data_IF_516370707029
#
_entry.id   IF_516370707029
#
_cell.length_a   1.000
_cell.length_b   1.000
_cell.length_c   1.000
_cell.angle_alpha   90.00
_cell.angle_beta   90.00
_cell.angle_gamma   90.00
#
_symmetry.space_group_name_H-M   'P 1'
#
loop_
_entity.id
_entity.type
_entity.pdbx_description
1 polymer ?
#
# COMPACT_ATOMS: atom_id res chain seq x y z
N UNK A 1 -31.18 -29.67 -14.88
CA UNK A 1 -30.68 -30.72 -13.55
C UNK A 1 -29.39 -30.65 -13.21
N UNK A 2 -28.63 -30.03 -13.63
CA UNK A 2 -27.11 -29.73 -13.68
C UNK A 2 -26.75 -28.92 -12.28
N UNK A 3 -27.53 -27.99 -11.98
CA UNK A 3 -27.30 -26.91 -10.95
C UNK A 3 -27.65 -27.86 -9.37
N UNK A 4 -28.58 -28.80 -9.32
CA UNK A 4 -28.51 -29.41 -8.08
C UNK A 4 -27.92 -30.38 -7.60
N UNK A 5 -27.06 -31.36 -8.81
CA UNK A 5 -26.17 -31.84 -8.51
C UNK A 5 -24.50 -31.36 -8.06
N UNK A 6 -25.05 -30.29 -8.18
CA UNK A 6 -23.31 -29.26 -7.67
C UNK A 6 -23.81 -28.16 -6.67
N UNK A 7 -24.77 -28.74 -6.55
CA UNK A 7 -25.29 -27.93 -5.07
C UNK A 7 -25.39 -29.11 -3.94
N UNK A 8 -25.64 -30.26 -4.30
CA UNK A 8 -25.56 -31.17 -3.39
C UNK A 8 -23.97 -31.66 -3.31
N UNK A 9 -23.44 -31.79 -4.00
CA UNK A 9 -21.85 -32.21 -3.80
C UNK A 9 -21.28 -31.04 -3.02
N UNK A 10 -21.26 -29.58 -3.04
CA UNK A 10 -21.36 -28.48 -2.23
C UNK A 10 -20.92 -28.50 -0.54
N UNK A 11 -22.53 -29.21 -0.65
CA UNK A 11 -23.32 -29.45 0.65
C UNK A 11 -22.43 -30.89 1.85
N UNK A 12 -22.37 -31.67 0.54
CA UNK A 12 -21.75 -32.95 0.74
C UNK A 12 -20.46 -33.04 1.84
N UNK A 13 -19.43 -31.13 1.00
CA UNK A 13 -18.31 -31.04 1.53
C UNK A 13 -17.60 -30.14 2.60
N UNK A 14 -19.21 -29.15 2.55
CA UNK A 14 -19.61 -28.52 3.88
C UNK A 14 -19.92 -29.49 5.05
N UNK A 15 -20.39 -30.74 5.14
CA UNK A 15 -20.71 -31.26 6.09
C UNK A 15 -19.73 -32.32 6.27
N UNK A 16 -19.16 -32.61 5.46
CA UNK A 16 -17.83 -33.22 5.51
C UNK A 16 -16.70 -32.57 6.45
N UNK A 17 -16.37 -31.44 6.30
CA UNK A 17 -15.55 -30.56 6.76
C UNK A 17 -16.04 -30.45 8.10
N UNK A 18 -17.23 -30.06 8.26
CA UNK A 18 -17.80 -30.08 9.77
C UNK A 18 -17.66 -31.06 11.03
N UNK A 19 -17.66 -32.03 10.03
CA UNK A 19 -17.97 -33.53 10.62
C UNK A 19 -15.87 -33.64 10.92
N UNK A 20 -15.21 -33.40 10.02
CA UNK A 20 -13.80 -33.58 10.04
C UNK A 20 -13.59 -32.96 11.15
N UNK A 21 -13.43 -31.40 11.23
CA UNK A 21 -12.89 -30.61 12.30
C UNK A 21 -13.80 -30.67 14.06
N UNK A 22 -14.88 -31.38 13.82
CA UNK A 22 -15.45 -31.79 15.22
C UNK A 22 -14.64 -32.91 15.79
N UNK A 23 -14.33 -33.98 15.28
CA UNK A 23 -13.28 -35.28 14.90
C UNK A 23 -12.39 -34.63 15.73
N UNK A 24 -11.16 -33.68 14.85
CA UNK A 24 -10.30 -33.00 15.05
C UNK A 24 -10.08 -32.31 16.51
N UNK A 25 -11.44 -31.72 17.02
CA UNK A 25 -11.45 -30.83 17.73
C UNK A 25 -11.63 -32.18 19.34
N UNK A 26 -12.57 -33.18 19.26
CA UNK A 26 -12.68 -34.14 19.87
C UNK A 26 -11.73 -35.01 20.69
N UNK A 27 -10.51 -35.15 19.35
CA UNK A 27 -8.85 -36.00 19.54
C UNK A 27 -8.07 -34.88 20.38
N UNK A 28 -8.24 -33.45 19.92
CA UNK A 28 -7.57 -32.74 20.59
C UNK A 28 -7.69 -32.48 22.00
N UNK A 29 -9.30 -32.39 22.43
CA UNK A 29 -10.00 -32.50 23.76
C UNK A 29 -9.68 -33.50 24.61
N UNK A 30 -9.35 -34.72 23.85
CA UNK A 30 -9.33 -36.29 25.41
C UNK A 30 -7.79 -35.91 25.13
N UNK A 31 -6.92 -35.36 24.38
CA UNK A 31 -5.28 -35.43 24.29
C UNK A 31 -4.59 -34.83 25.64
N UNK A 32 -5.55 -33.48 25.98
CA UNK A 32 -5.62 -32.80 26.87
C UNK A 32 -6.01 -33.39 28.27
N UNK A 33 -6.99 -33.95 28.46
CA UNK A 33 -7.71 -34.46 29.65
C UNK A 33 -7.63 -36.13 29.79
N UNK A 34 -6.18 -36.36 29.88
CA UNK A 34 -5.71 -37.92 29.96
C UNK A 34 -6.12 -38.36 30.56
N UNK A 35 -7.39 -39.35 30.41
CA UNK A 35 -8.31 -40.40 31.37
C UNK A 35 -7.95 -41.76 30.55
N UNK A 36 -8.06 -42.59 31.32
CA UNK A 36 -7.24 -43.52 31.03
C UNK A 36 -7.85 -44.24 29.94
N UNK A 37 -8.70 -44.30 28.96
CA UNK A 37 -9.46 -44.69 27.84
C UNK A 37 -9.29 -43.64 26.61
N UNK A 38 -8.58 -42.52 26.51
CA UNK A 38 -8.03 -41.74 25.38
C UNK A 38 -7.78 -42.62 24.53
N UNK A 39 -6.83 -43.66 24.52
CA UNK A 39 -6.55 -44.12 23.34
C UNK A 39 -7.24 -44.90 22.57
N UNK A 40 -8.14 -46.15 23.33
CA UNK A 40 -9.26 -46.57 22.75
C UNK A 40 -10.42 -46.01 22.10
N UNK A 41 -10.65 -44.65 22.56
CA UNK A 41 -11.52 -43.78 22.15
C UNK A 41 -11.14 -43.15 20.34
N UNK A 42 -9.37 -42.91 20.54
CA UNK A 42 -8.82 -42.29 19.31
C UNK A 42 -8.69 -43.20 18.40
N UNK A 43 -8.31 -44.54 18.71
CA UNK A 43 -8.32 -45.58 17.88
C UNK A 43 -9.77 -46.14 17.40
N UNK A 44 -10.66 -46.13 17.95
CA UNK A 44 -12.16 -46.04 16.91
C UNK A 44 -12.55 -45.09 16.50
N UNK A 45 -12.26 -43.87 17.02
CA UNK A 45 -12.13 -42.81 15.75
C UNK A 45 -11.87 -42.48 14.59
N UNK A 46 -10.23 -42.49 15.00
CA UNK A 46 -9.42 -43.00 13.80
C UNK A 46 -10.30 -43.64 12.54
N UNK A 47 -10.36 -45.17 13.45
CA UNK A 47 -10.71 -46.13 12.50
C UNK A 47 -12.38 -46.01 11.56
N UNK A 48 -12.71 -45.39 12.01
CA UNK A 48 -14.42 -44.85 11.44
C UNK A 48 -13.64 -43.68 10.43
N UNK A 49 -13.15 -42.80 10.95
CA UNK A 49 -12.62 -41.90 9.86
C UNK A 49 -11.70 -42.61 8.62
N UNK A 50 -10.94 -43.58 8.91
CA UNK A 50 -10.42 -44.05 7.53
C UNK A 50 -11.57 -44.69 6.61
N UNK A 51 -12.58 -45.33 7.39
CA UNK A 51 -13.62 -46.16 7.01
C UNK A 51 -14.24 -45.29 6.18
N UNK A 52 -14.63 -44.11 6.37
CA UNK A 52 -15.32 -43.28 5.72
C UNK A 52 -15.06 -43.06 4.68
N UNK A 53 -13.41 -42.56 4.58
CA UNK A 53 -12.59 -41.63 3.73
C UNK A 53 -11.74 -42.59 2.42
N UNK A 54 -12.19 -44.03 2.89
CA UNK A 54 -12.03 -45.27 1.67
C UNK A 54 -13.29 -45.46 0.92
N UNK A 55 -14.30 -45.53 1.83
CA UNK A 55 -16.06 -45.21 1.17
C UNK A 55 -16.29 -44.09 0.31
N UNK A 56 -15.64 -42.70 0.76
CA UNK A 56 -15.90 -41.93 -0.04
C UNK A 56 -14.87 -41.65 -1.28
N UNK A 57 -14.01 -41.61 -1.12
CA UNK A 57 -12.89 -41.39 -1.84
C UNK A 57 -12.90 -41.48 -3.39
N UNK A 58 -13.73 -42.13 -4.37
CA UNK A 58 -14.31 -42.25 -5.13
C UNK A 58 -15.26 -40.86 -5.89
N UNK A 59 -16.33 -40.83 -4.70
CA UNK A 59 -16.68 -39.99 -3.97
C UNK A 59 -17.01 -38.00 -4.39
N UNK A 60 -15.34 -37.96 -4.21
CA UNK A 60 -14.49 -36.93 -4.26
C UNK A 60 -13.94 -36.12 -2.92
N UNK A 61 -13.99 -37.58 -1.49
CA UNK A 61 -13.36 -36.93 -0.33
C UNK A 61 -12.00 -36.55 -0.19
N UNK A 62 -11.26 -37.04 -1.49
CA UNK A 62 -9.93 -36.84 -1.65
C UNK A 62 -9.24 -35.62 -2.09
N UNK A 63 -10.28 -34.45 -2.14
CA UNK A 63 -10.01 -33.07 -2.31
C UNK A 63 -10.39 -31.98 -0.91
N UNK A 64 -11.04 -32.91 -0.03
CA UNK A 64 -11.19 -32.40 1.39
C UNK A 64 -9.88 -32.89 2.18
N UNK A 65 -9.42 -33.90 1.71
CA UNK A 65 -8.25 -34.61 2.66
C UNK A 65 -7.12 -33.66 2.35
N UNK A 66 -6.93 -33.39 0.67
CA UNK A 66 -5.87 -32.39 0.04
C UNK A 66 -6.32 -30.49 0.75
N UNK A 67 -7.83 -30.65 0.82
CA UNK A 67 -7.72 -28.83 0.74
C UNK A 67 -7.96 -28.43 2.07
N UNK A 68 -7.84 -29.33 3.43
CA UNK A 68 -8.10 -29.14 4.93
C UNK A 68 -6.60 -28.67 4.87
N UNK A 69 -5.51 -30.05 5.03
CA UNK A 69 -4.00 -29.22 5.24
C UNK A 69 -3.69 -28.05 4.56
N UNK A 70 -3.74 -28.14 3.17
CA UNK A 70 -3.66 -26.61 2.48
C UNK A 70 -3.73 -25.66 3.26
N UNK A 71 -5.14 -25.59 3.76
CA UNK A 71 -6.41 -24.61 4.42
C UNK A 71 -5.45 -23.99 5.99
N UNK A 72 -5.19 -25.12 6.32
CA UNK A 72 -4.34 -25.08 7.63
C UNK A 72 -2.90 -24.64 7.48
N UNK A 73 -1.81 -25.10 6.70
CA UNK A 73 -1.07 -24.48 6.23
C UNK A 73 -0.78 -22.45 6.02
N UNK A 74 -1.66 -22.73 5.12
CA UNK A 74 -2.24 -21.24 5.03
C UNK A 74 -2.16 -20.61 5.87
N UNK A 75 -3.06 -20.81 6.73
CA UNK A 75 -3.80 -20.00 8.04
C UNK A 75 -1.99 -20.35 9.16
N UNK A 76 -1.67 -21.10 8.96
CA UNK A 76 -0.55 -20.94 9.61
C UNK A 76 0.42 -20.07 9.35
N UNK A 77 1.42 -20.34 8.04
CA UNK A 77 1.86 -19.04 7.59
C UNK A 77 1.26 -17.52 7.40
N UNK A 78 0.07 -17.45 7.12
CA UNK A 78 -0.41 -16.10 7.75
C UNK A 78 -0.57 -15.39 8.94
N UNK A 79 -0.72 -16.77 10.10
CA UNK A 79 -0.25 -16.15 11.78
C UNK A 79 1.09 -15.99 11.96
N UNK A 80 1.92 -17.23 11.52
CA UNK A 80 3.35 -17.09 11.78
C UNK A 80 3.95 -15.33 10.82
N UNK A 81 3.57 -14.72 9.33
CA UNK A 81 4.18 -13.69 9.46
C UNK A 81 3.24 -12.51 10.34
N UNK A 82 2.01 -13.02 10.22
CA UNK A 82 1.63 -11.16 11.23
C UNK A 82 2.38 -11.38 12.81
N UNK A 83 2.96 -12.48 13.21
CA UNK A 83 3.19 -12.55 14.00
C UNK A 83 4.48 -12.08 14.09
N UNK A 84 5.42 -12.20 13.18
CA UNK A 84 6.96 -11.09 12.42
C UNK A 84 6.72 -10.13 12.82
N UNK A 85 5.91 -9.82 11.62
CA UNK A 85 5.45 -8.54 11.89
C UNK A 85 5.07 -7.42 13.31
N UNK A 86 4.85 -8.23 13.65
CA UNK A 86 3.90 -7.58 15.23
C UNK A 86 5.49 -7.33 16.07
N UNK A 87 6.40 -8.46 15.90
CA UNK A 87 7.97 -7.96 16.65
C UNK A 87 8.64 -7.36 16.68
N UNK A 88 8.65 -6.71 14.49
CA UNK A 88 9.41 -6.16 13.94
C UNK A 88 8.76 -4.74 14.25
N UNK A 89 7.11 -4.50 14.82
CA UNK A 89 6.69 -2.94 14.91
C UNK A 89 6.39 -2.66 15.67
N UNK A 90 7.06 -3.44 16.99
CA UNK A 90 6.78 -3.24 18.38
C UNK A 90 7.80 -2.57 18.70
N UNK A 91 7.62 -1.18 19.19
CA UNK A 91 8.94 0.13 19.45
C UNK A 91 8.81 0.10 20.93
N UNK A 92 9.91 0.23 21.51
CA UNK A 92 10.47 0.23 22.85
C UNK A 92 11.38 1.61 23.25
N UNK A 93 11.63 2.44 22.18
CA UNK A 93 12.78 3.25 22.08
C UNK A 93 11.47 4.64 22.16
N UNK A 94 12.00 5.58 23.03
CA UNK A 94 11.51 6.79 22.94
C UNK A 94 11.88 7.64 21.71
N UNK A 95 10.81 8.16 21.27
CA UNK A 95 10.91 9.71 19.79
C UNK A 95 12.48 10.60 20.52
N UNK A 96 13.03 10.45 19.49
CA UNK A 96 14.55 11.39 19.62
C UNK A 96 13.80 12.60 19.40
N UNK A 97 13.81 13.28 20.17
CA UNK A 97 13.13 14.98 19.59
C UNK A 97 14.24 15.62 19.30
N UNK A 98 15.45 15.42 19.57
CA UNK A 98 16.76 16.38 19.06
C UNK A 98 17.04 15.92 17.76
N UNK A 99 16.54 15.53 17.20
CA UNK A 99 16.95 15.19 15.67
C UNK A 99 15.53 15.77 14.89
N UNK A 100 14.47 16.69 15.39
CA UNK A 100 13.59 17.26 14.60
C UNK A 100 13.68 18.74 14.59
N UNK A 101 15.17 18.95 14.63
CA UNK A 101 15.09 20.47 14.32
C UNK A 101 15.54 21.51 12.95
N UNK A 102 15.66 20.06 11.74
CA UNK A 102 15.87 20.62 10.96
C UNK A 102 14.98 20.53 9.59
N UNK A 103 13.79 21.53 9.01
CA UNK A 103 12.90 21.50 8.61
C UNK A 103 12.78 20.49 7.08
N UNK A 104 11.80 20.25 6.76
CA UNK A 104 11.60 18.77 5.42
C UNK A 104 12.44 20.24 4.62
N UNK A 105 12.76 19.41 3.13
CA UNK A 105 12.35 19.85 1.89
C UNK A 105 11.11 19.29 1.19
N UNK A 106 9.87 20.26 0.40
CA UNK A 106 8.93 19.80 -0.15
C UNK A 106 9.58 19.81 -1.25
N UNK A 107 9.05 18.94 -2.20
CA UNK A 107 9.22 18.57 -3.38
C UNK A 107 8.15 18.49 -4.32
N UNK A 108 7.47 19.29 -5.09
CA UNK A 108 6.46 19.20 -5.74
C UNK A 108 6.39 18.96 -7.72
N UNK A 109 5.81 17.71 -8.11
CA UNK A 109 6.25 17.62 -9.70
C UNK A 109 4.85 18.37 -10.45
N UNK A 110 5.10 19.21 -11.03
CA UNK A 110 4.30 20.09 -12.11
C UNK A 110 4.68 19.85 -13.44
N UNK A 111 3.64 19.80 -13.69
CA UNK A 111 3.58 19.85 -15.50
C UNK A 111 2.72 21.49 -16.03
N UNK A 112 2.06 21.93 -15.70
CA UNK A 112 2.10 22.98 -16.29
C UNK A 112 1.08 24.24 -14.78
N UNK A 113 1.16 25.23 -14.93
CA UNK A 113 0.09 26.39 -14.05
C UNK A 113 -0.74 25.75 -14.06
N UNK A 114 -2.00 26.06 -12.98
CA UNK A 114 -3.18 25.05 -12.88
C UNK A 114 -3.62 25.26 -11.23
N UNK A 115 -5.25 25.27 -11.18
CA UNK A 115 -5.40 25.09 -9.88
C UNK A 115 -5.00 23.94 -9.03
N UNK A 116 -4.85 22.61 -9.71
CA UNK A 116 -4.12 21.82 -8.63
C UNK A 116 -3.16 22.13 -8.32
N UNK A 117 -2.04 22.64 -9.31
CA UNK A 117 -0.61 23.24 -8.99
C UNK A 117 -0.27 23.87 -7.91
N UNK A 118 -1.16 25.29 -8.30
CA UNK A 118 -1.44 26.19 -7.07
C UNK A 118 -1.53 25.88 -5.29
N UNK A 119 -2.81 24.90 -5.78
CA UNK A 119 -2.82 24.50 -4.00
C UNK A 119 -2.28 23.35 -3.94
N UNK A 120 -1.11 22.43 -4.55
CA UNK A 120 0.19 21.63 -4.38
C UNK A 120 0.95 22.53 -3.94
N UNK A 121 1.22 23.66 -4.26
CA UNK A 121 2.28 25.05 -3.93
C UNK A 121 2.34 25.39 -2.50
N UNK A 122 0.44 26.48 -2.42
CA UNK A 122 0.04 26.22 -1.25
C UNK A 122 0.49 25.37 0.01
N UNK A 123 0.15 24.42 -0.36
CA UNK A 123 0.49 23.00 0.82
C UNK A 123 1.54 22.81 1.42
N UNK A 124 2.47 22.67 0.17
CA UNK A 124 3.89 22.32 0.37
C UNK A 124 4.42 23.61 1.59
N UNK A 125 4.09 24.67 0.29
CA UNK A 125 4.50 25.91 1.58
C UNK A 125 3.86 25.65 2.76
N UNK A 126 3.16 25.29 3.21
CA UNK A 126 2.42 25.03 4.54
C UNK A 126 3.35 24.06 5.67
N UNK A 127 4.35 22.60 4.37
CA UNK A 127 4.60 21.99 5.23
C UNK A 127 6.04 22.43 5.63
N UNK A 128 6.26 23.12 4.57
CA UNK A 128 8.21 23.24 4.21
C UNK A 128 8.29 24.73 4.20
N UNK A 129 9.67 25.53 4.46
CA UNK A 129 9.71 26.49 4.41
C UNK A 129 10.80 26.51 2.80
N UNK A 130 11.17 25.42 2.52
CA UNK A 130 12.10 25.16 1.52
C UNK A 130 11.10 24.21 0.61
N UNK A 131 10.85 25.09 -0.54
CA UNK A 131 9.79 24.42 -1.56
C UNK A 131 10.27 24.65 -3.07
N UNK A 132 10.57 22.82 -3.57
CA UNK A 132 11.20 22.84 -4.82
C UNK A 132 10.19 22.35 -6.03
N UNK A 133 10.27 23.31 -6.55
CA UNK A 133 8.84 22.66 -8.20
C UNK A 133 9.85 22.18 -9.15
N UNK A 134 9.24 21.02 -9.18
CA UNK A 134 10.20 20.16 -10.79
C UNK A 134 9.25 19.88 -11.75
N UNK A 135 9.38 20.62 -12.81
CA UNK A 135 8.94 20.11 -14.14
C UNK A 135 9.59 19.75 -14.96
N UNK A 136 9.39 18.29 -15.64
CA UNK A 136 10.15 17.56 -16.91
C UNK A 136 10.18 18.11 -17.91
N UNK A 137 11.02 18.06 -19.09
CA UNK A 137 11.25 18.30 -20.31
C UNK A 137 11.13 17.24 -21.01
N UNK A 138 10.73 17.19 -22.20
CA UNK A 138 10.32 18.07 -23.07
C UNK A 138 8.64 18.38 -22.99
N UNK A 139 8.48 19.30 -22.18
CA UNK A 139 6.21 19.50 -22.20
C UNK A 139 6.49 20.61 -22.90
N UNK A 140 5.46 20.66 -24.01
CA UNK A 140 4.97 21.92 -25.18
C UNK A 140 4.94 22.84 -24.13
N UNK A 141 4.49 22.83 -22.81
CA UNK A 141 4.51 24.25 -21.52
C UNK A 141 5.84 24.65 -20.98
N UNK A 142 6.82 24.42 -21.27
CA UNK A 142 8.24 24.73 -20.42
C UNK A 142 8.14 26.33 -20.75
N UNK A 143 8.24 26.97 -21.69
CA UNK A 143 8.48 28.66 -22.20
C UNK A 143 7.26 29.48 -21.05
N UNK A 144 5.69 28.75 -21.71
CA UNK A 144 4.56 29.30 -20.69
C UNK A 144 5.14 29.43 -19.45
N UNK A 145 4.92 28.41 -18.55
CA UNK A 145 5.53 27.54 -17.08
C UNK A 145 6.17 29.06 -16.34
N UNK A 146 7.39 29.03 -17.13
CA UNK A 146 8.63 29.62 -16.84
C UNK A 146 8.19 31.72 -16.72
N UNK A 147 7.21 31.84 -17.73
CA UNK A 147 6.59 33.06 -17.49
C UNK A 147 5.19 33.28 -16.39
N UNK A 148 4.50 32.04 -16.34
CA UNK A 148 3.72 32.04 -15.61
C UNK A 148 4.40 32.13 -13.73
N UNK A 149 5.46 31.29 -13.82
CA UNK A 149 6.13 31.13 -12.65
C UNK A 149 6.64 32.40 -11.45
N UNK A 150 7.11 33.73 -12.77
CA UNK A 150 7.27 34.69 -11.80
C UNK A 150 6.21 35.18 -11.39
N UNK A 151 5.10 35.61 -12.19
CA UNK A 151 4.00 36.38 -12.32
C UNK A 151 3.13 35.60 -10.75
N UNK A 152 2.64 34.85 -10.86
CA UNK A 152 1.63 33.82 -10.31
C UNK A 152 2.62 33.04 -8.95
N UNK A 153 3.77 33.33 -8.63
CA UNK A 153 3.99 32.75 -7.48
C UNK A 153 5.77 33.85 -7.29
N UNK A 154 6.97 34.30 -8.16
CA UNK A 154 7.40 34.59 -6.97
C UNK A 154 7.11 35.81 -6.45
N UNK A 155 6.45 36.56 -7.40
CA UNK A 155 5.48 38.27 -6.73
C UNK A 155 4.66 37.92 -5.66
N UNK A 156 3.79 36.99 -5.86
CA UNK A 156 3.01 37.32 -4.30
C UNK A 156 3.44 36.86 -3.04
N UNK A 157 4.62 35.39 -3.17
CA UNK A 157 5.64 35.18 -2.16
C UNK A 157 6.92 35.96 -1.68
N UNK A 158 7.40 37.44 -2.70
CA UNK A 158 8.03 38.31 -2.42
C UNK A 158 7.31 39.22 -1.93
N UNK A 159 6.49 39.73 -2.36
CA UNK A 159 5.40 40.69 -1.28
C UNK A 159 4.39 40.35 -0.36
N UNK A 160 4.76 39.13 0.29
CA UNK A 160 4.29 38.12 1.72
C UNK A 160 5.94 38.07 2.28
N UNK A 161 7.09 38.96 1.87
CA UNK A 161 8.16 38.61 2.73
C UNK A 161 8.54 37.41 3.01
N UNK A 162 8.46 35.92 2.57
CA UNK A 162 8.44 34.63 2.02
C UNK A 162 9.74 34.30 1.25
N UNK A 163 10.45 33.62 1.14
CA UNK A 163 11.38 33.02 0.14
C UNK A 163 10.22 32.28 -0.95
N UNK A 164 10.40 32.43 -2.41
CA UNK A 164 9.64 31.99 -3.61
C UNK A 164 9.83 30.33 -3.86
N UNK A 165 8.83 29.45 -4.00
CA UNK A 165 9.37 28.01 -4.30
C UNK A 165 10.42 28.21 -5.69
N UNK A 166 11.30 27.35 -5.64
CA UNK A 166 12.19 27.20 -6.64
C UNK A 166 11.70 26.39 -7.74
N UNK A 167 11.56 27.15 -8.99
CA UNK A 167 11.56 25.82 -10.27
C UNK A 167 12.56 25.10 -10.48
N UNK A 168 12.80 23.95 -10.72
CA UNK A 168 13.73 23.30 -11.51
C UNK A 168 12.98 22.34 -12.61
N UNK A 169 13.98 22.66 -13.61
CA UNK A 169 13.16 22.26 -14.85
C UNK A 169 14.44 21.00 -14.80
N UNK A 170 14.04 19.16 -15.30
CA UNK A 170 14.95 18.22 -15.58
C UNK A 170 14.71 17.85 -16.99
N UNK A 171 16.05 17.85 -17.65
CA UNK A 171 15.73 17.35 -19.10
C UNK A 171 15.58 15.76 -19.32
N UNK A 172 14.85 15.59 -20.08
CA UNK A 172 14.26 14.25 -20.21
C UNK A 172 14.49 13.94 -21.97
N UNK A 173 15.44 13.17 -22.69
CA UNK A 173 15.00 13.18 -24.10
C UNK A 173 14.22 11.90 -24.33
N UNK A 174 13.27 11.36 -23.52
CA UNK A 174 12.18 10.42 -24.07
C UNK A 174 10.88 10.74 -23.13
N UNK A 175 10.83 11.63 -23.16
CA UNK A 175 9.34 12.27 -22.68
C UNK A 175 9.07 10.56 -21.13
N UNK A 176 9.96 10.33 -20.59
CA UNK A 176 9.70 9.73 -19.04
C UNK A 176 9.61 10.94 -18.08
N UNK A 177 8.87 10.80 -17.58
CA UNK A 177 8.54 11.76 -16.77
C UNK A 177 9.26 11.70 -15.35
N UNK A 178 8.81 10.34 -14.95
CA UNK A 178 9.25 9.88 -13.32
C UNK A 178 10.01 9.24 -13.09
N UNK A 179 11.37 8.85 -13.95
CA UNK A 179 12.58 8.45 -13.79
C UNK A 179 13.17 9.34 -13.36
N UNK A 180 13.11 10.75 -14.05
CA UNK A 180 14.05 12.28 -13.87
C UNK A 180 13.67 12.60 -12.12
N UNK A 181 12.51 12.72 -12.10
CA UNK A 181 12.11 12.99 -10.37
C UNK A 181 12.60 12.31 -9.52
N UNK A 182 12.23 10.85 -9.60
CA UNK A 182 12.80 10.00 -8.44
C UNK A 182 14.31 9.81 -8.20
N UNK A 183 14.97 10.24 -9.48
CA UNK A 183 16.56 10.15 -9.63
C UNK A 183 17.01 11.54 -8.94
N UNK A 184 16.15 12.47 -9.30
CA UNK A 184 16.34 13.90 -8.49
C UNK A 184 16.13 13.66 -7.18
N UNK A 185 15.15 13.14 -6.53
CA UNK A 185 14.31 13.35 -5.33
C UNK A 185 15.88 12.21 -4.21
N UNK A 186 16.37 11.46 -5.01
CA UNK A 186 17.07 10.26 -4.26
C UNK A 186 18.72 11.40 -4.22
N UNK A 187 18.80 12.04 -5.10
CA UNK A 187 20.27 12.80 -5.36
C UNK A 187 19.73 14.04 -3.91
N UNK A 188 18.90 14.38 -4.45
CA UNK A 188 18.53 15.61 -3.17
C UNK A 188 18.48 15.11 -2.01
N UNK A 189 18.00 13.73 -1.67
CA UNK A 189 18.43 13.20 -0.27
C UNK A 189 19.26 13.07 0.44
N UNK A 190 20.21 12.53 -0.89
CA UNK A 190 21.82 11.81 -0.28
C UNK A 190 22.44 13.03 -0.14
N UNK A 191 22.59 14.47 -1.29
CA UNK A 191 23.22 15.55 -0.53
C UNK A 191 22.16 16.43 0.17
N UNK A 192 21.21 16.08 1.38
CA UNK A 192 20.95 16.58 2.60
C UNK A 192 20.59 15.12 3.36
N UNK A 193 21.70 14.62 4.45
CA UNK A 193 21.76 13.28 5.17
C UNK A 193 20.95 13.72 5.87
N UNK A 194 21.00 14.80 6.73
CA UNK A 194 19.88 15.07 7.93
C UNK A 194 18.62 15.45 7.63
N UNK A 195 17.94 15.89 6.83
CA UNK A 195 17.20 16.49 6.41
C UNK A 195 15.92 15.29 5.39
N UNK A 196 14.76 15.27 6.28
CA UNK A 196 13.86 14.84 5.53
C UNK A 196 13.00 15.31 4.06
N UNK A 197 12.76 14.22 2.80
CA UNK A 197 12.43 15.07 1.52
C UNK A 197 10.71 14.76 1.79
N UNK A 198 9.73 15.61 1.99
CA UNK A 198 8.54 15.04 1.33
C UNK A 198 8.17 15.34 -0.13
N UNK A 199 7.76 14.35 -0.91
CA UNK A 199 7.28 14.43 -2.35
C UNK A 199 5.89 14.83 -2.22
N UNK A 200 5.05 15.85 -2.72
CA UNK A 200 4.06 16.41 -2.28
C UNK A 200 3.35 15.91 -3.83
N UNK A 201 2.18 15.04 -3.89
CA UNK A 201 1.97 14.66 -5.00
C UNK A 201 0.72 15.22 -5.41
N UNK A 202 0.37 16.14 -6.20
CA UNK A 202 -1.40 16.32 -6.77
C UNK A 202 -2.03 15.92 -6.96
N UNK A 203 -3.57 15.19 -6.53
CA UNK A 203 -4.17 14.40 -7.11
C UNK A 203 -5.65 15.04 -7.41
N UNK A 204 -5.82 15.02 -8.55
CA UNK A 204 -7.38 14.91 -8.76
C UNK A 204 -8.14 14.54 -8.07
N UNK A 205 -9.04 14.67 -7.39
CA UNK A 205 -10.73 13.88 -6.84
C UNK A 205 -11.51 13.98 -7.27
N UNK A 206 -12.03 12.92 -8.56
CA UNK A 206 -12.99 12.97 -8.99
C UNK A 206 -14.60 12.11 -8.29
N UNK A 207 -15.92 12.69 -8.17
CA UNK A 207 -16.67 12.07 -7.72
C UNK A 207 -17.48 10.87 -8.17
N UNK A 208 -16.56 10.47 -9.58
CA UNK A 208 -17.16 9.23 -10.01
C UNK A 208 -15.52 8.16 -9.59
N UNK A 209 -16.12 6.80 -9.34
CA UNK A 209 -15.01 6.48 -8.83
C UNK A 209 -14.35 5.55 -9.82
N UNK A 210 -14.72 5.66 -11.06
CA UNK A 210 -13.97 4.92 -12.26
C UNK A 210 -13.28 6.16 -13.08
N UNK A 211 -13.64 7.03 -12.40
CA UNK A 211 -12.95 8.09 -13.36
C UNK A 211 -11.37 8.33 -12.74
N UNK A 212 -11.35 7.87 -11.38
CA UNK A 212 -10.04 7.77 -10.70
C UNK A 212 -9.06 6.98 -11.27
N UNK A 213 -9.31 5.38 -11.63
CA UNK A 213 -8.62 5.01 -12.85
C UNK A 213 -8.07 5.51 -13.68
N UNK A 214 -9.18 6.38 -14.18
CA UNK A 214 -8.08 6.73 -15.43
C UNK A 214 -7.25 8.09 -15.41
N UNK A 215 -6.84 8.67 -14.44
CA UNK A 215 -6.47 10.14 -14.43
C UNK A 215 -5.45 10.14 -13.59
N UNK A 216 -5.56 9.07 -12.45
CA UNK A 216 -4.28 9.18 -11.52
C UNK A 216 -2.99 8.06 -11.46
N UNK A 217 -3.17 7.78 -12.40
CA UNK A 217 -2.24 6.61 -12.69
C UNK A 217 -0.91 7.08 -12.44
N UNK A 218 -0.41 8.26 -13.45
CA UNK A 218 1.21 8.70 -13.28
C UNK A 218 2.07 9.24 -11.62
N UNK A 219 0.44 9.87 -10.77
CA UNK A 219 1.18 9.77 -9.23
C UNK A 219 0.76 8.34 -8.43
N UNK A 220 0.35 7.68 -8.57
CA UNK A 220 0.46 6.35 -7.61
C UNK A 220 1.48 5.89 -8.15
N UNK A 221 2.33 5.74 -9.57
CA UNK A 221 3.24 5.00 -9.95
C UNK A 221 4.35 5.36 -9.22
N UNK A 222 4.07 6.98 -9.65
CA UNK A 222 5.57 7.90 -8.80
C UNK A 222 5.62 7.03 -7.41
N UNK A 223 4.48 7.60 -6.47
CA UNK A 223 4.24 6.83 -5.11
C UNK A 223 5.17 5.49 -4.95
N UNK A 224 4.48 4.41 -5.59
CA UNK A 224 4.60 3.58 -5.66
C UNK A 224 6.37 3.35 -6.25
N UNK A 225 6.71 3.49 -6.75
CA UNK A 225 8.10 3.78 -7.15
C UNK A 225 9.40 4.47 -6.08
N UNK A 226 8.96 5.45 -5.42
CA UNK A 226 9.49 5.93 -4.39
C UNK A 226 9.74 5.25 -3.23
N UNK A 227 8.25 4.38 -2.89
CA UNK A 227 8.46 3.87 -1.84
C UNK A 227 9.36 2.49 -2.32
N UNK A 228 9.28 1.69 -3.30
CA UNK A 228 10.39 0.95 -3.62
C UNK A 228 11.93 1.12 -3.98
N UNK A 229 12.06 2.19 -4.19
CA UNK A 229 13.40 2.75 -4.88
C UNK A 229 14.29 3.80 -4.32
N UNK A 230 13.56 4.27 -3.04
CA UNK A 230 13.51 5.95 -2.27
C UNK A 230 14.40 4.83 -0.68
N UNK A 231 14.78 5.94 0.27
CA UNK A 231 14.95 5.66 1.64
C UNK A 231 13.93 6.18 2.53
N UNK A 232 14.78 5.79 3.88
CA UNK A 232 13.77 6.20 4.96
C UNK A 232 13.42 7.31 5.19
N UNK A 233 13.71 8.35 4.64
CA UNK A 233 14.31 9.75 4.84
C UNK A 233 13.09 10.53 3.66
N UNK A 234 12.84 9.97 2.51
CA UNK A 234 12.24 10.24 1.61
C UNK A 234 10.44 9.85 1.99
N UNK A 235 9.30 10.99 2.16
CA UNK A 235 8.07 10.34 2.23
C UNK A 235 7.15 10.87 1.50
N UNK A 236 6.51 10.22 1.27
CA UNK A 236 5.41 10.91 -0.24
C UNK A 236 3.84 11.50 0.31
N UNK A 237 3.48 12.31 -0.17
CA UNK A 237 2.16 13.09 0.73
C UNK A 237 1.35 13.83 -0.66
N UNK A 238 0.08 12.95 -0.56
CA UNK A 238 -0.79 13.00 -1.68
C UNK A 238 -1.81 14.90 -0.99
N UNK A 239 -1.57 15.44 -2.41
CA UNK A 239 -2.64 17.08 -2.11
C UNK A 239 -3.62 17.00 -3.31
N UNK A 240 -4.64 16.48 -2.48
CA UNK A 240 -5.92 16.01 -3.18
C UNK A 240 -6.52 17.36 -3.19
N UNK A 241 -7.46 17.49 -4.50
CA UNK A 241 -8.06 18.72 -5.31
C UNK A 241 -9.35 18.12 -5.47
N UNK A 242 -10.64 18.24 -5.33
CA UNK A 242 -11.91 17.85 -5.37
C UNK A 242 -12.46 18.74 -6.75
N UNK A 243 -12.30 18.31 -7.22
CA UNK A 243 -13.28 18.63 -8.67
C UNK A 243 -14.93 18.37 -8.51
N UNK A 244 -15.38 19.72 -8.48
CA UNK A 244 -17.15 20.02 -8.22
C UNK A 244 -17.41 20.50 -6.48
N UNK A 245 -16.59 20.09 -5.61
CA UNK A 245 -17.04 20.80 -4.54
C UNK A 245 -16.54 22.56 -4.50
N UNK A 246 -17.40 23.00 -5.31
CA UNK A 246 -17.24 24.85 -4.56
C UNK A 246 -16.99 25.38 -3.08
N UNK A 247 -16.20 25.95 -3.15
CA UNK A 247 -16.21 26.48 -1.84
C UNK A 247 -17.05 27.86 -1.81
#
# INVERSE_FOLDING_TARGET
MGHFSQALKLYAVGAFLAFTLSQAGMVMHWRKNRGPHWLKSALVTGVTVIVVLVAKFVQGAWITLLFIPLTIVFFVAVRRHYHSLKTLTTCKVPVRAAGLSQPPIAVIPIDRWSTITRQGIEFAARLSPEVIALHVEPSENSELLQSDWEHYIEQPFRAAGREAPKLRVLPSPYRFIIIPIIQFVIDLSDKHPGRTIIVVIPELVEDKWYEYFLHNQRGRLLEWMLLVRGNERIFTVSAPWYAGKRN
#
